data_IF_207262036609
#
_entry.id   IF_207262036609
#
_cell.length_a   1.000
_cell.length_b   1.000
_cell.length_c   1.000
_cell.angle_alpha   90.00
_cell.angle_beta   90.00
_cell.angle_gamma   90.00
#
_symmetry.space_group_name_H-M   'P 1'
#
loop_
_entity.id
_entity.type
_entity.pdbx_description
1 polymer ?
#
# COMPACT_ATOMS: atom_id res chain seq x y z
N UNK A 1 -4.61 -11.71 5.83
CA UNK A 1 -4.28 -10.76 4.99
C UNK A 1 -5.00 -10.90 3.96
N UNK A 2 -5.82 -10.12 3.69
CA UNK A 2 -6.93 -9.97 2.40
C UNK A 2 -6.04 -9.27 1.00
N UNK A 3 -7.27 -9.85 -0.29
CA UNK A 3 -6.36 -9.12 -1.25
C UNK A 3 -6.25 -7.59 -1.51
N UNK A 4 -6.79 -6.71 -0.57
CA UNK A 4 -6.07 -4.92 -0.77
C UNK A 4 -4.66 -4.81 0.04
N UNK A 5 -4.63 -5.77 1.03
CA UNK A 5 -3.14 -5.57 1.71
C UNK A 5 -1.88 -6.13 1.31
N UNK A 6 -2.50 -7.20 0.37
CA UNK A 6 -1.33 -8.20 -0.94
C UNK A 6 -1.63 -7.05 -2.24
N UNK A 7 -2.45 -6.25 -2.19
CA UNK A 7 -2.45 -5.30 -3.54
C UNK A 7 -1.72 -4.24 -2.91
N UNK A 8 -1.57 -3.79 -2.32
CA UNK A 8 -0.89 -2.49 -1.63
C UNK A 8 0.84 -3.40 -1.54
N UNK A 9 0.77 -4.10 -0.70
CA UNK A 9 2.77 -4.38 -0.66
C UNK A 9 3.15 -5.06 -1.85
N UNK A 10 2.12 -5.69 -3.17
CA UNK A 10 3.07 -5.93 -4.36
C UNK A 10 3.05 -4.41 -5.25
N UNK A 11 2.56 -3.84 -4.86
CA UNK A 11 2.62 -2.37 -5.69
C UNK A 11 4.18 -1.83 -4.99
N UNK A 12 4.14 -0.83 -3.75
CA UNK A 12 5.01 -1.12 -3.36
C UNK A 12 6.70 -1.59 -3.64
N UNK A 13 6.16 -3.20 -3.61
CA UNK A 13 7.55 -4.00 -4.08
C UNK A 13 8.04 -4.00 -5.32
N UNK A 14 7.06 -3.60 -6.36
CA UNK A 14 7.29 -3.64 -7.68
C UNK A 14 8.10 -2.08 -8.02
N UNK A 15 7.05 -0.96 -7.40
CA UNK A 15 7.41 0.32 -8.04
C UNK A 15 7.84 1.09 -6.64
N UNK A 16 8.41 0.67 -6.14
CA UNK A 16 9.20 1.48 -4.52
C UNK A 16 8.25 1.87 -3.63
N UNK A 17 9.72 2.06 -2.77
CA UNK A 17 8.71 3.23 -1.29
C UNK A 17 8.54 4.57 -1.57
N UNK A 18 7.53 5.40 -0.82
CA UNK A 18 7.26 6.32 -0.64
C UNK A 18 6.24 6.96 -1.35
N UNK A 19 5.31 5.64 -1.81
CA UNK A 19 4.71 6.01 -3.06
C UNK A 19 3.44 7.06 -2.06
N UNK A 20 2.61 8.21 -2.71
CA UNK A 20 1.29 8.53 -1.95
C UNK A 20 0.39 7.61 -2.27
N UNK A 21 -0.60 7.56 -1.35
CA UNK A 21 -1.89 7.14 -1.43
C UNK A 21 -2.77 6.93 -3.18
N UNK A 22 -2.74 8.14 -3.53
CA UNK A 22 -3.20 8.57 -5.38
C UNK A 22 -2.52 7.95 -6.25
N UNK A 23 -0.84 7.77 -5.68
CA UNK A 23 -0.17 6.95 -6.52
C UNK A 23 -0.65 5.48 -6.38
N UNK A 24 -0.58 4.71 -5.38
CA UNK A 24 -1.18 3.33 -5.02
C UNK A 24 -2.35 3.51 -5.36
N UNK A 25 -3.41 4.19 -5.63
CA UNK A 25 -4.52 3.66 -6.18
C UNK A 25 -4.65 3.84 -7.96
N UNK A 26 -4.15 4.60 -8.70
CA UNK A 26 -3.54 4.58 -9.61
C UNK A 26 -3.23 3.47 -10.72
N UNK A 27 -2.33 2.98 -9.33
CA UNK A 27 -1.19 1.96 -9.71
C UNK A 27 -1.92 0.51 -9.39
N UNK A 28 -3.35 0.46 -8.51
CA UNK A 28 -4.18 -0.68 -8.70
C UNK A 28 -4.93 -1.14 -10.01
N UNK A 29 -5.29 0.19 -10.77
CA UNK A 29 -5.27 -0.38 -11.84
C UNK A 29 -4.89 -1.36 -13.25
N UNK A 30 -3.69 -1.51 -12.77
CA UNK A 30 -2.58 -2.22 -13.55
C UNK A 30 -2.69 -3.77 -13.05
N UNK A 31 -3.80 -3.94 -11.56
CA UNK A 31 -3.55 -5.01 -10.89
C UNK A 31 -4.75 -5.47 -10.77
N UNK A 32 -6.15 -5.43 -11.41
CA UNK A 32 -7.39 -5.50 -11.44
C UNK A 32 -7.76 -6.48 -10.73
N UNK A 33 -7.19 -8.22 -10.76
CA UNK A 33 -7.85 -8.98 -10.43
C UNK A 33 -6.96 -8.87 -8.56
N UNK A 34 -6.47 -8.43 -8.20
CA UNK A 34 -5.21 -8.15 -6.78
C UNK A 34 -5.96 -7.47 -6.21
N UNK A 35 -6.51 -6.16 -6.77
CA UNK A 35 -6.55 -5.28 -6.27
C UNK A 35 -8.09 -4.76 -6.21
N UNK A 36 -8.98 -5.55 -6.72
CA UNK A 36 -10.16 -5.55 -6.73
C UNK A 36 -11.23 -4.64 -5.70
N UNK A 37 -10.75 -4.94 -4.47
CA UNK A 37 -11.79 -3.90 -3.31
C UNK A 37 -10.83 -2.64 -3.18
N UNK A 38 -9.91 -2.17 -3.87
CA UNK A 38 -8.69 -0.99 -3.81
C UNK A 38 -9.77 0.41 -4.47
N UNK A 39 -11.02 0.42 -4.50
CA UNK A 39 -11.53 1.42 -5.24
C UNK A 39 -11.46 3.14 -5.21
N UNK A 40 -11.27 3.09 -3.67
CA UNK A 40 -11.15 4.43 -3.17
C UNK A 40 -10.04 4.49 -2.30
N UNK A 41 -9.10 5.86 -2.12
CA UNK A 41 -8.01 6.17 -0.98
C UNK A 41 -8.31 5.48 0.37
N UNK A 42 -10.03 5.70 0.41
CA UNK A 42 -10.34 5.32 2.06
C UNK A 42 -9.67 3.76 2.19
N UNK A 43 -10.21 3.01 1.24
CA UNK A 43 -9.64 1.28 0.88
C UNK A 43 -7.93 1.11 1.30
N UNK A 44 -7.37 2.08 0.59
CA UNK A 44 -6.03 1.65 0.45
C UNK A 44 -5.63 2.31 1.94
N UNK A 45 -5.63 3.37 2.57
CA UNK A 45 -5.70 3.96 4.66
C UNK A 45 -6.30 3.08 5.24
N UNK A 46 -7.34 2.07 5.02
CA UNK A 46 -7.50 1.13 6.02
C UNK A 46 -7.17 -0.07 5.73
N UNK A 47 -6.54 -0.30 4.54
CA UNK A 47 -5.88 -1.80 4.30
C UNK A 47 -4.39 -1.13 4.42
N UNK A 48 -3.83 -0.40 4.21
CA UNK A 48 -2.55 0.22 4.63
C UNK A 48 -2.15 0.28 6.42
N UNK A 49 -3.56 0.84 7.19
CA UNK A 49 -3.13 0.75 8.36
C UNK A 49 -3.20 -0.63 9.53
N UNK A 50 -3.94 -1.83 8.45
CA UNK A 50 -3.84 -3.08 9.01
C UNK A 50 -1.96 -4.07 8.48
N UNK A 51 -1.91 -3.22 7.46
CA UNK A 51 -0.53 -3.43 7.28
C UNK A 51 0.57 -3.16 7.56
N UNK A 52 0.18 -1.87 8.74
CA UNK A 52 1.20 -1.11 9.76
C UNK A 52 1.21 -1.77 10.94
N UNK A 53 -0.02 -2.19 10.96
CA UNK A 53 -0.14 -3.19 12.16
C UNK A 53 0.85 -4.31 12.56
N UNK A 54 0.46 -5.22 11.13
CA UNK A 54 1.14 -6.32 11.51
C UNK A 54 2.54 -5.98 11.16
N UNK A 55 3.31 -4.80 11.06
CA UNK A 55 4.81 -4.54 10.82
C UNK A 55 5.24 -4.33 9.19
N UNK A 56 4.37 -5.08 8.35
CA UNK A 56 4.83 -4.99 7.04
C UNK A 56 4.97 -3.89 6.11
N UNK A 57 4.41 -2.72 6.72
CA UNK A 57 4.68 -1.39 6.26
C UNK A 57 4.40 0.04 6.94
N UNK A 58 5.07 1.27 7.11
CA UNK A 58 4.88 2.32 7.42
C UNK A 58 4.63 3.30 6.55
N UNK A 59 4.00 4.08 7.03
CA UNK A 59 3.58 5.51 6.37
C UNK A 59 4.54 6.91 7.14
N UNK A 60 4.68 7.71 6.32
CA UNK A 60 5.40 9.13 6.90
C UNK A 60 3.99 10.17 6.36
N UNK A 61 4.08 11.26 6.85
CA UNK A 61 2.98 12.24 6.41
C UNK A 61 4.36 13.32 6.03
N UNK A 62 4.03 13.90 4.58
CA UNK A 62 4.78 14.25 3.65
C UNK A 62 4.01 15.40 3.41
N UNK A 63 4.53 16.73 2.65
CA UNK A 63 3.18 17.78 1.61
C UNK A 63 2.90 16.89 0.83
N UNK A 64 1.28 16.97 0.48
CA UNK A 64 0.43 16.57 -0.16
C UNK A 64 -0.39 15.08 0.12
N UNK A 65 0.06 14.75 2.03
CA UNK A 65 -0.86 13.71 2.09
C UNK A 65 0.17 12.55 2.90
N UNK A 66 -0.22 11.49 3.23
CA UNK A 66 0.51 10.09 2.96
C UNK A 66 1.47 9.04 1.99
N UNK A 67 2.64 9.14 2.58
CA UNK A 67 3.25 8.54 1.92
C UNK A 67 3.68 7.04 2.66
N UNK A 68 3.69 5.68 1.46
CA UNK A 68 4.16 4.32 2.48
C UNK A 68 5.40 3.52 1.93
N UNK A 69 5.73 3.28 2.42
CA UNK A 69 7.11 2.77 2.68
C UNK A 69 6.65 1.08 2.64
N UNK A 70 7.97 0.12 2.35
CA UNK A 70 7.36 -1.33 2.70
C UNK A 70 8.64 -1.43 3.98
N UNK A 71 8.38 -1.81 5.18
CA UNK A 71 9.71 -1.74 6.31
C UNK A 71 10.03 -3.04 6.06
N UNK A 72 11.51 -2.64 5.88
CA UNK A 72 12.45 -4.10 5.73
C UNK A 72 12.39 -4.86 6.48
N UNK A 73 11.52 -6.07 6.73
CA UNK A 73 11.29 -7.00 7.59
C UNK A 73 12.70 -7.64 6.82
N UNK A 74 14.07 -8.27 7.78
CA UNK A 74 15.37 -9.16 6.98
C UNK A 74 13.92 -10.52 6.93
N UNK A 75 13.94 -10.89 5.84
CA UNK A 75 13.48 -12.46 6.06
C UNK A 75 14.68 -12.83 5.49
N UNK A 76 14.87 -13.54 7.17
CA UNK A 76 15.65 -14.39 7.80
C UNK A 76 15.43 -15.64 7.10
#
# INVERSE_FOLDING_TARGET
MKSNEKCILKILKIHGNGLFTNEILQLTKNYPKLCKGCSSGNHIISSGLELINIGLIEKKIAKGGFKWYLKNINQE
#
